data_IF_939684595087
#
_entry.id   IF_939684595087
#
_cell.length_a   1.000
_cell.length_b   1.000
_cell.length_c   1.000
_cell.angle_alpha   90.00
_cell.angle_beta   90.00
_cell.angle_gamma   90.00
#
_symmetry.space_group_name_H-M   'P 1'
#
loop_
_entity.id
_entity.type
_entity.pdbx_description
1 polymer ?
#
# COMPACT_ATOMS: atom_id res chain seq x y z
N UNK A 1 10.26 5.71 -11.99
CA UNK A 1 10.10 4.85 -10.53
C UNK A 1 10.64 3.27 -10.87
N UNK A 2 10.91 3.18 -9.66
CA UNK A 2 11.22 1.00 -9.48
C UNK A 2 10.56 0.51 -9.00
N UNK A 3 10.02 -0.49 -9.63
CA UNK A 3 8.67 -1.87 -9.21
C UNK A 3 9.04 -2.18 -7.66
N UNK A 4 8.00 -1.76 -6.30
CA UNK A 4 7.71 -2.32 -5.68
C UNK A 4 7.21 -3.70 -4.96
N UNK A 5 7.26 -4.63 -3.88
CA UNK A 5 6.33 -5.05 -3.83
C UNK A 5 6.57 -5.28 -2.01
N UNK A 6 5.04 -5.32 -2.01
CA UNK A 6 5.15 -5.56 -0.20
C UNK A 6 4.17 -6.33 0.24
N UNK A 7 4.47 -7.44 0.44
CA UNK A 7 4.00 -8.66 1.38
C UNK A 7 3.43 -7.93 2.61
N UNK A 8 1.99 -7.83 2.30
CA UNK A 8 1.01 -7.58 3.93
C UNK A 8 0.79 -9.04 4.42
N UNK A 9 1.33 -8.46 5.79
CA UNK A 9 1.35 -9.10 7.09
C UNK A 9 0.03 -9.78 7.44
N UNK A 10 -1.59 -9.18 6.96
CA UNK A 10 -2.46 -9.40 7.36
C UNK A 10 -2.36 -11.16 6.94
N UNK A 11 -2.04 -11.61 6.05
CA UNK A 11 -2.06 -12.84 5.58
C UNK A 11 -1.01 -14.08 6.43
N UNK A 12 0.01 -13.28 7.38
CA UNK A 12 0.91 -14.27 7.83
C UNK A 12 0.48 -14.85 9.01
N UNK A 13 1.63 -15.58 9.55
CA UNK A 13 1.21 -16.14 11.10
C UNK A 13 1.22 -15.29 12.46
N UNK A 14 0.01 -14.45 12.57
CA UNK A 14 0.32 -13.80 13.85
C UNK A 14 1.14 -13.93 14.71
N UNK A 15 1.17 -15.01 15.08
CA UNK A 15 1.80 -15.83 15.90
C UNK A 15 3.03 -15.61 16.68
N UNK A 16 3.69 -15.62 15.16
CA UNK A 16 5.08 -15.96 14.47
C UNK A 16 5.62 -14.18 13.68
N UNK A 17 5.24 -13.11 14.24
CA UNK A 17 5.25 -12.29 12.95
C UNK A 17 6.76 -11.42 13.21
N UNK A 18 7.35 -12.17 13.76
CA UNK A 18 8.93 -11.63 13.68
C UNK A 18 9.64 -12.69 12.91
N UNK A 19 9.11 -14.18 12.71
CA UNK A 19 9.72 -14.41 11.72
C UNK A 19 8.91 -14.46 10.70
N UNK A 20 7.89 -14.10 10.15
CA UNK A 20 7.45 -13.92 9.16
C UNK A 20 7.59 -12.62 8.48
N UNK A 21 8.19 -11.83 8.81
CA UNK A 21 8.74 -10.39 8.66
C UNK A 21 10.02 -10.77 7.82
N UNK A 22 10.82 -12.10 8.54
CA UNK A 22 12.37 -12.52 7.95
C UNK A 22 11.87 -13.04 6.64
N UNK A 23 10.34 -14.01 6.77
CA UNK A 23 10.32 -14.81 5.35
C UNK A 23 10.05 -14.20 3.91
N UNK A 24 10.27 -12.90 4.35
CA UNK A 24 10.21 -12.06 2.93
C UNK A 24 11.55 -11.41 2.39
N UNK A 25 12.83 -12.23 2.85
CA UNK A 25 13.38 -11.14 2.25
C UNK A 25 13.60 -10.69 0.62
N UNK A 26 13.98 -9.65 0.53
CA UNK A 26 14.12 -8.79 -0.26
C UNK A 26 12.66 -8.09 -0.93
N UNK A 27 11.56 -7.87 -0.16
CA UNK A 27 10.70 -7.20 0.22
C UNK A 27 10.85 -5.75 -0.01
N UNK A 28 10.42 -4.96 -0.31
CA UNK A 28 10.95 -2.91 -0.20
C UNK A 28 10.38 -2.96 0.77
N UNK A 29 9.09 -3.50 1.20
CA UNK A 29 8.07 -2.60 2.27
C UNK A 29 7.56 -3.87 2.89
N UNK A 30 7.34 -4.05 4.39
CA UNK A 30 6.14 -4.52 4.85
C UNK A 30 4.94 -3.91 4.97
N UNK A 31 3.68 -4.13 4.18
CA UNK A 31 2.44 -3.39 4.68
C UNK A 31 2.10 -4.46 5.70
N UNK A 32 1.54 -2.99 6.45
CA UNK A 32 0.77 -3.60 8.44
C UNK A 32 -0.34 -2.81 7.83
N UNK A 33 -1.58 -3.98 7.79
CA UNK A 33 -2.47 -3.33 7.58
C UNK A 33 -3.57 -3.22 9.32
N UNK A 34 -3.66 -1.83 9.42
CA UNK A 34 -4.41 -1.88 11.07
C UNK A 34 -5.95 -1.27 10.72
N UNK A 35 -6.80 -2.15 11.39
CA UNK A 35 -8.08 -2.10 11.46
C UNK A 35 -8.85 -1.88 12.59
N UNK A 36 -9.84 -0.93 13.09
CA UNK A 36 -10.43 -0.68 13.94
C UNK A 36 -11.59 -1.08 14.66
N UNK A 37 -12.10 -1.84 14.01
CA UNK A 37 -13.91 -2.36 14.05
C UNK A 37 -14.46 -1.36 13.47
N UNK A 38 -14.03 -0.28 13.36
CA UNK A 38 -15.30 1.06 13.05
C UNK A 38 -15.68 1.56 11.37
N UNK A 39 -14.08 1.87 11.03
CA UNK A 39 -13.78 2.31 9.49
C UNK A 39 -14.10 0.85 8.79
N UNK A 40 -13.55 -0.19 9.13
CA UNK A 40 -14.15 -1.37 8.60
C UNK A 40 -14.47 -2.69 9.35
N UNK A 41 -15.23 -3.92 8.88
CA UNK A 41 -15.73 -4.63 9.81
C UNK A 41 -14.81 -5.38 10.81
N UNK A 42 -13.40 -5.50 10.85
CA UNK A 42 -12.89 -6.35 11.11
C UNK A 42 -11.89 -5.70 12.69
N UNK A 43 -11.21 -6.37 12.85
CA UNK A 43 -9.94 -5.36 14.24
C UNK A 43 -8.68 -6.79 13.77
N UNK A 44 -7.30 -5.53 13.73
CA UNK A 44 -6.39 -6.40 13.49
C UNK A 44 -5.55 -6.20 14.78
N UNK A 45 -4.35 -4.99 14.70
CA UNK A 45 -3.45 -4.61 15.21
C UNK A 45 -3.18 -3.61 15.68
N UNK A 46 -2.14 -3.07 16.36
CA UNK A 46 -2.33 -1.32 16.48
C UNK A 46 -0.92 -1.00 17.23
N UNK A 47 -0.68 0.01 17.33
CA UNK A 47 0.62 0.83 17.72
C UNK A 47 1.97 0.04 18.08
N UNK A 48 1.24 -1.08 19.52
CA UNK A 48 2.47 -1.91 20.00
C UNK A 48 2.78 -3.23 19.36
N UNK A 49 2.35 -3.82 18.11
CA UNK A 49 2.52 -4.68 16.95
C UNK A 49 3.17 -3.77 16.26
N UNK A 50 3.62 -2.96 15.96
CA UNK A 50 4.02 -1.61 14.89
C UNK A 50 5.15 -1.52 15.75
N UNK A 51 5.22 -1.10 16.51
CA UNK A 51 6.86 -0.56 17.87
C UNK A 51 7.51 -1.97 17.56
N UNK A 52 6.97 -2.93 17.43
CA UNK A 52 7.67 -4.64 18.10
C UNK A 52 8.05 -5.15 16.52
N UNK A 53 7.53 -4.98 16.05
CA UNK A 53 7.59 -5.15 14.28
C UNK A 53 9.28 -4.43 13.77
N UNK A 54 8.94 -2.87 14.20
CA UNK A 54 10.12 -2.12 13.77
C UNK A 54 11.35 -2.42 14.57
N UNK A 55 11.49 -3.10 15.36
CA UNK A 55 12.45 -4.20 15.87
C UNK A 55 13.31 -5.06 16.28
N UNK A 56 11.88 -5.78 15.18
CA UNK A 56 12.06 -7.24 14.76
C UNK A 56 12.72 -7.45 12.92
N UNK A 57 12.44 -6.49 12.46
CA UNK A 57 13.24 -6.75 10.91
C UNK A 57 14.04 -5.15 10.36
N UNK A 58 14.66 -5.33 9.57
CA UNK A 58 15.14 -4.19 8.77
C UNK A 58 14.05 -3.27 7.85
N UNK A 59 13.44 -4.45 7.39
CA UNK A 59 12.53 -4.01 6.26
C UNK A 59 11.40 -2.62 6.81
N UNK A 60 11.67 -1.60 5.74
CA UNK A 60 10.46 -0.67 6.73
C UNK A 60 9.46 -0.96 6.35
N UNK A 61 8.72 -0.24 7.24
CA UNK A 61 7.00 -0.52 7.48
C UNK A 61 6.17 0.39 6.73
N UNK A 62 4.99 -0.05 5.69
CA UNK A 62 3.94 0.59 5.50
C UNK A 62 3.06 0.45 5.96
N UNK A 63 2.63 1.20 6.68
CA UNK A 63 1.57 1.25 7.66
C UNK A 63 0.02 1.49 6.69
N UNK A 64 -1.10 0.79 6.79
CA UNK A 64 -1.96 1.37 6.11
C UNK A 64 -3.16 1.23 7.16
N UNK A 65 -4.03 2.31 7.22
CA UNK A 65 -4.78 2.35 8.31
C UNK A 65 -6.32 2.66 8.14
N UNK A 66 -7.04 1.35 7.87
CA UNK A 66 -8.45 1.33 7.84
C UNK A 66 -8.91 1.71 9.21
N UNK A 67 -8.70 3.28 9.56
CA UNK A 67 -9.42 3.26 10.70
C UNK A 67 -10.06 4.95 11.01
N UNK A 68 -10.98 5.08 11.77
CA UNK A 68 -11.19 6.58 12.02
C UNK A 68 -10.28 7.47 12.61
N UNK A 69 -11.07 8.81 12.29
CA UNK A 69 -10.35 10.02 12.68
C UNK A 69 -8.35 9.34 12.46
N UNK A 70 -8.15 9.27 11.39
CA UNK A 70 -6.75 8.88 11.28
C UNK A 70 -5.84 10.25 11.10
N UNK A 71 -6.44 11.51 11.75
CA UNK A 71 -5.75 12.49 11.95
C UNK A 71 -5.35 12.65 13.46
N UNK A 72 -5.79 11.98 14.10
CA UNK A 72 -5.53 11.81 15.66
C UNK A 72 -5.01 10.53 15.49
N UNK A 73 -4.84 9.72 14.82
CA UNK A 73 -3.85 8.46 15.60
C UNK A 73 -2.54 8.19 14.39
N UNK A 74 -3.15 9.00 13.15
CA UNK A 74 -1.47 8.21 12.04
C UNK A 74 0.00 8.86 12.58
N UNK A 75 -0.43 10.40 13.11
CA UNK A 75 1.28 10.29 13.98
C UNK A 75 1.75 9.74 14.64
N UNK A 76 0.76 8.64 15.57
CA UNK A 76 1.47 7.90 16.48
C UNK A 76 2.16 6.61 16.16
N UNK A 77 1.50 6.11 14.80
CA UNK A 77 2.44 5.40 14.01
C UNK A 77 4.22 5.34 13.11
N UNK A 78 4.22 7.25 13.01
CA UNK A 78 5.01 7.46 12.52
C UNK A 78 6.38 7.35 13.88
N UNK A 79 5.82 7.98 14.77
CA UNK A 79 6.48 7.82 16.79
C UNK A 79 6.89 6.57 16.43
N UNK A 80 5.81 5.35 16.17
CA UNK A 80 5.95 4.21 16.60
C UNK A 80 6.95 3.54 15.38
N UNK A 81 7.83 4.45 14.71
CA UNK A 81 8.81 3.60 13.42
C UNK A 81 8.46 3.49 11.75
N UNK A 82 7.38 3.93 11.73
CA UNK A 82 6.40 3.07 10.11
C UNK A 82 7.41 4.35 9.52
N UNK A 83 7.64 3.84 7.83
CA UNK A 83 8.72 4.68 7.36
C UNK A 83 7.68 5.20 6.40
N UNK A 84 5.89 4.51 6.07
CA UNK A 84 4.82 4.95 5.66
C UNK A 84 3.88 4.59 6.08
N UNK A 85 2.59 5.84 6.11
CA UNK A 85 1.38 5.66 6.78
C UNK A 85 0.44 6.27 5.69
N UNK A 86 -0.44 5.31 5.17
CA UNK A 86 -1.64 5.21 4.34
C UNK A 86 -2.72 5.42 4.99
N UNK A 87 -3.27 6.82 5.26
CA UNK A 87 -4.51 6.81 5.55
C UNK A 87 -5.81 7.26 4.33
N UNK A 88 -6.94 6.90 4.73
CA UNK A 88 -8.23 7.08 4.16
C UNK A 88 -8.52 8.57 4.07
N UNK A 89 -8.68 8.65 2.72
CA UNK A 89 -9.53 10.11 2.19
C UNK A 89 -10.62 9.84 2.95
N UNK A 90 -11.28 9.13 2.77
CA UNK A 90 -12.97 8.93 3.46
C UNK A 90 -13.19 9.17 4.74
N UNK A 91 -11.70 8.84 5.93
CA UNK A 91 -11.87 8.98 6.95
C UNK A 91 -11.50 10.33 7.87
N UNK A 92 -10.28 10.53 7.07
CA UNK A 92 -9.54 11.91 7.22
C UNK A 92 -10.75 13.52 7.15
N UNK A 93 -10.75 14.13 8.26
CA UNK A 93 -11.55 15.32 8.27
C UNK A 93 -10.59 16.56 7.89
N UNK A 94 -9.27 16.36 7.56
CA UNK A 94 -8.47 17.61 6.69
C UNK A 94 -7.06 16.77 5.84
N UNK A 95 -7.20 15.97 5.03
CA UNK A 95 -5.85 15.17 4.84
C UNK A 95 -5.00 15.85 4.26
N UNK A 96 -4.78 17.12 3.81
CA UNK A 96 -3.53 18.19 3.50
C UNK A 96 -2.97 18.05 4.42
N UNK A 97 -3.38 18.80 5.89
CA UNK A 97 -2.69 18.86 6.85
C UNK A 97 -2.23 17.60 7.46
N UNK A 98 -3.22 16.81 7.60
CA UNK A 98 -2.48 15.70 7.85
C UNK A 98 -1.26 14.75 7.41
N UNK A 99 -1.52 14.73 5.90
CA UNK A 99 -0.35 14.21 5.22
C UNK A 99 0.98 15.19 5.41
N UNK A 100 1.25 16.81 5.69
CA UNK A 100 2.09 17.46 6.08
C UNK A 100 2.78 17.13 7.50
N UNK A 101 2.00 16.70 8.30
CA UNK A 101 2.36 16.40 9.54
C UNK A 101 2.99 14.95 9.69
N UNK A 102 2.50 13.81 8.66
CA UNK A 102 2.94 12.64 8.65
C UNK A 102 4.51 13.01 7.71
N UNK A 103 4.79 13.86 6.69
CA UNK A 103 5.90 14.12 6.41
C UNK A 103 6.90 14.89 7.27
N UNK A 104 6.03 16.13 7.99
CA UNK A 104 7.25 16.24 8.99
C UNK A 104 8.03 15.94 10.31
N UNK A 105 6.77 14.83 10.47
CA UNK A 105 7.21 13.45 11.31
C UNK A 105 8.65 12.86 10.93
N UNK A 106 8.72 12.95 9.53
CA UNK A 106 10.18 12.02 8.93
C UNK A 106 9.37 10.43 7.92
N UNK A 107 7.67 10.28 7.99
CA UNK A 107 7.53 9.12 7.46
C UNK A 107 7.55 9.76 5.82
N UNK A 108 6.82 8.68 5.11
CA UNK A 108 6.26 9.02 3.79
C UNK A 108 4.57 9.63 4.00
N UNK A 109 3.90 10.12 3.50
CA UNK A 109 2.72 10.19 3.75
C UNK A 109 1.53 9.98 2.42
N UNK A 110 0.54 8.95 2.58
CA UNK A 110 0.19 8.08 1.80
C UNK A 110 -1.20 8.59 1.71
N UNK A 111 -2.29 8.46 1.02
CA UNK A 111 -3.45 8.20 0.78
C UNK A 111 -4.38 7.03 -0.10
N UNK A 112 -4.92 6.60 0.95
CA UNK A 112 -5.53 5.60 0.43
C UNK A 112 -7.63 5.67 -0.45
N UNK A 113 -7.73 4.94 -1.46
CA UNK A 113 -9.16 5.26 -1.87
C UNK A 113 -9.52 3.95 -2.11
N UNK A 114 -10.89 3.90 -1.07
CA UNK A 114 -12.27 2.72 -1.53
C UNK A 114 -12.49 2.52 -2.96
N UNK A 115 -12.98 0.97 -3.22
CA UNK A 115 -13.09 0.86 -4.75
C UNK A 115 -14.21 2.26 -5.52
N UNK A 116 -14.96 2.34 -4.79
CA UNK A 116 -16.01 3.20 -5.00
C UNK A 116 -15.80 4.50 -4.73
N UNK A 117 -14.70 5.45 -4.27
CA UNK A 117 -14.22 6.78 -4.13
C UNK A 117 -13.15 7.16 -5.35
N UNK A 118 -14.16 8.11 -6.35
CA UNK A 118 -13.33 8.56 -7.44
C UNK A 118 -11.56 9.49 -6.87
N UNK A 119 -11.09 9.48 -7.97
CA UNK A 119 -9.97 10.30 -7.39
C UNK A 119 -10.24 11.60 -7.85
N UNK A 120 -10.53 11.98 -8.97
CA UNK A 120 -10.91 13.04 -9.80
C UNK A 120 -11.23 14.15 -8.59
N UNK A 121 -11.65 14.16 -7.64
CA UNK A 121 -11.58 15.34 -6.82
C UNK A 121 -10.56 15.76 -5.60
N UNK A 122 -9.74 15.15 -5.78
CA UNK A 122 -8.80 15.07 -4.85
C UNK A 122 -6.86 15.28 -6.04
N UNK A 123 -7.68 15.82 -7.09
CA UNK A 123 -6.17 15.80 -7.88
C UNK A 123 -4.97 16.87 -7.16
N UNK A 124 -5.98 18.13 -6.68
CA UNK A 124 -5.36 19.00 -6.45
C UNK A 124 -4.20 19.22 -5.15
N UNK A 125 -4.90 17.50 -4.27
CA UNK A 125 -4.06 17.14 -3.19
C UNK A 125 -3.05 16.29 -3.50
N UNK A 126 -2.61 15.73 -4.83
CA UNK A 126 -1.83 14.57 -5.39
C UNK A 126 0.09 15.55 -5.00
N UNK A 127 0.24 16.70 -5.01
CA UNK A 127 1.21 17.31 -4.66
C UNK A 127 2.17 17.21 -2.93
N UNK A 128 0.72 16.43 -2.08
CA UNK A 128 0.69 16.75 -0.74
C UNK A 128 1.31 15.10 -0.48
N UNK A 129 1.29 14.27 -1.16
CA UNK A 129 1.57 12.96 -1.00
C UNK A 129 3.03 12.69 -1.59
N UNK A 130 3.14 11.26 -0.95
CA UNK A 130 4.26 10.49 -1.58
C UNK A 130 4.08 9.63 -1.59
N UNK A 131 2.53 8.68 -2.11
CA UNK A 131 2.04 7.38 -2.35
C UNK A 131 0.74 7.62 -2.20
N UNK A 132 -0.23 7.03 -3.57
CA UNK A 132 -1.79 7.17 -3.36
C UNK A 132 -1.73 5.29 -3.61
N UNK A 133 -2.48 4.86 -2.61
CA UNK A 133 -3.03 4.13 -3.05
C UNK A 133 -4.93 4.07 -3.53
N UNK A 134 -4.73 2.65 -4.09
CA UNK A 134 -5.80 2.23 -5.31
C UNK A 134 -6.34 0.71 -4.02
N UNK A 135 -7.37 1.03 -3.66
CA UNK A 135 -7.63 -0.14 -2.97
C UNK A 135 -8.41 -1.15 -3.92
N UNK A 136 -7.94 -2.42 -4.14
CA UNK A 136 -8.70 -3.20 -5.46
C UNK A 136 -9.34 -4.33 -5.42
N UNK A 137 -10.09 -4.17 -3.57
CA UNK A 137 -11.19 -5.31 -3.10
C UNK A 137 -11.34 -4.59 -2.49
N UNK A 138 -12.88 -4.54 -1.44
CA UNK A 138 -13.22 -3.85 -0.42
C UNK A 138 -12.41 -3.62 0.73
N UNK A 139 -12.09 -2.69 2.24
CA UNK A 139 -10.82 -3.10 2.44
C UNK A 139 -11.71 -3.90 4.05
N UNK A 140 -10.91 -4.32 4.55
CA UNK A 140 -11.00 -5.10 5.70
C UNK A 140 -10.85 -6.59 6.12
N UNK A 141 -10.61 -7.26 4.86
CA UNK A 141 -10.03 -8.89 5.16
C UNK A 141 -9.52 -8.97 4.03
N UNK A 142 -8.34 -10.06 3.88
CA UNK A 142 -7.39 -10.72 3.43
C UNK A 142 -7.86 -11.95 2.54
N UNK A 143 -7.51 -12.07 1.13
CA UNK A 143 -7.91 -13.38 0.18
C UNK A 143 -9.18 -13.21 -0.72
N UNK A 144 -9.64 -11.96 -0.68
CA UNK A 144 -10.34 -11.10 -1.44
C UNK A 144 -9.96 -11.65 -2.96
N UNK A 145 -10.97 -11.75 -3.86
CA UNK A 145 -10.81 -11.61 -5.25
C UNK A 145 -10.60 -10.48 -6.01
N UNK A 146 -9.76 -10.15 -7.33
CA UNK A 146 -9.31 -8.61 -7.39
C UNK A 146 -10.77 -7.61 -8.43
N UNK A 147 -11.34 -7.01 -7.90
CA UNK A 147 -11.75 -6.27 -8.77
C UNK A 147 -10.88 -5.77 -10.27
N UNK A 148 -11.52 -6.58 -11.17
CA UNK A 148 -11.12 -5.93 -12.75
C UNK A 148 -11.26 -4.23 -13.13
N UNK A 149 -13.09 -4.52 -12.22
CA UNK A 149 -13.60 -2.83 -12.38
C UNK A 149 -12.53 -1.62 -12.01
N UNK A 150 -11.59 -1.88 -11.05
CA UNK A 150 -10.58 -1.06 -10.49
C UNK A 150 -9.15 -0.44 -11.76
N UNK A 151 -8.88 -1.19 -12.48
CA UNK A 151 -8.18 -0.98 -13.59
C UNK A 151 -8.17 0.46 -14.15
N UNK A 152 -9.40 0.57 -14.95
CA UNK A 152 -9.62 2.04 -15.09
C UNK A 152 -9.25 3.45 -14.14
N UNK A 153 -9.77 3.15 -12.92
CA UNK A 153 -9.11 4.04 -11.61
C UNK A 153 -7.66 4.05 -11.71
N UNK A 154 -7.04 2.64 -11.90
CA UNK A 154 -5.07 2.79 -11.61
C UNK A 154 -4.77 3.81 -13.25
N UNK A 155 -5.47 3.59 -14.26
CA UNK A 155 -5.17 4.16 -15.33
C UNK A 155 -5.20 5.90 -15.25
N UNK A 156 -6.69 6.54 -14.69
CA UNK A 156 -6.99 7.79 -14.64
C UNK A 156 -6.05 8.22 -13.28
N UNK A 157 -5.56 7.33 -12.55
CA UNK A 157 -4.79 8.05 -11.40
C UNK A 157 -3.47 8.06 -11.69
N UNK A 158 -2.51 7.47 -12.56
CA UNK A 158 -1.63 7.33 -13.22
C UNK A 158 -0.97 8.59 -14.27
N UNK A 159 -2.31 8.91 -15.22
CA UNK A 159 -2.60 10.38 -15.97
C UNK A 159 -2.34 11.26 -15.09
N UNK A 160 -3.46 11.30 -13.88
CA UNK A 160 -2.88 12.71 -13.29
C UNK A 160 -1.41 12.75 -12.70
N UNK A 161 -0.96 11.97 -11.97
CA UNK A 161 0.46 11.92 -11.72
C UNK A 161 1.37 12.45 -13.07
N UNK A 162 1.06 11.85 -13.96
CA UNK A 162 1.75 12.47 -15.09
C UNK A 162 1.40 13.51 -15.50
N UNK A 163 0.21 14.13 -16.02
CA UNK A 163 0.27 15.60 -15.77
C UNK A 163 0.66 16.39 -15.30
N UNK A 164 0.62 16.22 -13.91
CA UNK A 164 1.17 17.01 -13.04
C UNK A 164 2.72 17.04 -12.74
N UNK A 165 3.27 15.78 -13.18
CA UNK A 165 4.99 16.02 -13.26
C UNK A 165 5.62 14.94 -12.36
N UNK A 166 3.93 14.79 -11.61
CA UNK A 166 4.88 13.97 -10.14
C UNK A 166 5.89 12.41 -9.70
N UNK A 167 6.82 12.58 -9.08
CA UNK A 167 7.47 11.72 -8.63
C UNK A 167 6.41 10.93 -7.28
N UNK A 168 5.35 10.71 -7.78
CA UNK A 168 4.36 9.82 -6.76
C UNK A 168 4.14 8.26 -6.87
N UNK A 169 4.19 7.80 -6.22
CA UNK A 169 4.04 6.35 -5.62
C UNK A 169 2.81 5.96 -6.32
N UNK A 170 2.27 4.91 -7.15
CA UNK A 170 0.90 4.16 -7.13
C UNK A 170 0.79 2.54 -6.59
N UNK A 171 0.23 2.75 -5.63
CA UNK A 171 0.39 1.29 -5.00
C UNK A 171 -1.01 0.65 -5.18
N UNK A 172 -1.01 -0.47 -5.35
CA UNK A 172 -2.50 -1.21 -5.37
C UNK A 172 -2.48 -2.66 -3.99
N UNK A 173 -3.58 -2.57 -3.43
CA UNK A 173 -3.76 -3.52 -2.38
C UNK A 173 -5.39 -4.45 -2.49
N UNK A 174 -5.24 -5.57 -2.85
CA UNK A 174 -5.78 -6.29 -2.69
C UNK A 174 -6.09 -7.03 -3.89
N UNK A 175 -5.77 -9.16 -3.78
CA UNK A 175 -5.87 -10.01 -5.04
C UNK A 175 -5.41 -9.69 -6.21
N UNK A 176 -3.60 -8.51 -5.47
CA UNK A 176 -2.09 -9.17 -6.16
C UNK A 176 -1.72 -10.06 -6.18
N UNK A 177 -1.59 -11.09 -7.43
CA UNK A 177 -1.01 -12.22 -7.61
C UNK A 177 -0.36 -12.58 -9.15
N UNK A 178 0.50 -13.25 -9.37
CA UNK A 178 0.79 -13.90 -10.66
C UNK A 178 -0.05 -13.86 -11.60
N UNK A 179 -1.44 -13.58 -11.47
CA UNK A 179 -2.45 -13.85 -12.67
C UNK A 179 -3.00 -12.21 -12.65
N UNK A 180 -2.84 -10.81 -11.86
CA UNK A 180 -2.98 -10.00 -11.77
C UNK A 180 -2.22 -8.56 -11.68
N UNK A 181 -0.76 -9.01 -11.54
CA UNK A 181 -0.13 -8.03 -10.92
C UNK A 181 0.86 -7.08 -12.56
N UNK A 182 0.51 -8.29 -13.53
CA UNK A 182 0.67 -7.62 -14.72
C UNK A 182 -0.57 -6.62 -15.16
N UNK A 183 -1.59 -6.91 -14.98
CA UNK A 183 -2.70 -5.97 -15.57
C UNK A 183 -2.69 -4.90 -14.76
N UNK A 184 -2.29 -4.39 -13.60
CA UNK A 184 -1.96 -3.26 -12.75
C UNK A 184 -0.98 -3.09 -12.81
N UNK A 185 0.35 -3.19 -13.07
CA UNK A 185 1.37 -2.89 -13.92
C UNK A 185 1.05 -1.99 -15.32
N UNK A 186 0.56 -2.51 -16.00
CA UNK A 186 0.28 -2.13 -17.36
C UNK A 186 -1.07 -1.18 -17.04
N UNK A 187 -1.64 -1.08 -16.52
CA UNK A 187 -2.97 -0.22 -15.47
C UNK A 187 -1.89 1.47 -15.09
N UNK A 188 -0.96 1.27 -14.55
CA UNK A 188 -0.08 2.68 -14.20
C UNK A 188 0.28 2.06 -12.81
N UNK A 189 0.09 1.07 -12.15
CA UNK A 189 0.74 0.64 -10.58
C UNK A 189 2.38 0.50 -10.65
N UNK A 190 3.08 0.76 -9.76
CA UNK A 190 4.28 0.45 -9.46
C UNK A 190 4.57 0.09 -7.90
N UNK A 191 3.79 -0.11 -7.39
CA UNK A 191 4.01 -0.58 -5.99
C UNK A 191 2.53 -1.49 -5.30
N UNK A 192 3.41 -2.84 -5.31
CA UNK A 192 2.23 -3.93 -5.22
C UNK A 192 2.00 -4.67 -3.99
N UNK A 193 1.11 -4.10 -3.31
CA UNK A 193 0.96 -5.13 -1.84
C UNK A 193 0.58 -6.41 -2.23
N UNK A 194 0.82 -7.87 -1.91
CA UNK A 194 0.30 -9.45 -2.27
C UNK A 194 0.28 -9.40 -0.60
N UNK A 195 -0.40 -10.17 0.00
CA UNK A 195 -1.03 -10.97 1.28
C UNK A 195 -0.50 -12.46 0.94
N UNK A 196 -1.86 -12.93 0.70
CA UNK A 196 -1.97 -14.74 0.35
C UNK A 196 -1.11 -14.82 -0.40
N UNK A 197 -1.00 -14.58 -1.95
CA UNK A 197 0.09 -15.04 -2.91
C UNK A 197 1.41 -15.05 -2.37
N UNK A 198 2.04 -14.29 -1.58
CA UNK A 198 3.14 -14.72 -0.49
C UNK A 198 3.55 -15.63 0.68
N UNK A 199 2.45 -14.98 1.30
CA UNK A 199 2.12 -15.71 2.71
C UNK A 199 1.88 -17.68 2.84
N UNK A 200 0.91 -17.62 1.53
CA UNK A 200 0.07 -18.43 1.17
C UNK A 200 1.32 -20.24 -0.09
N UNK A 201 2.31 -19.07 -0.79
CA UNK A 201 3.56 -20.02 -1.14
C UNK A 201 4.62 -20.78 -0.45
N UNK A 202 5.19 -21.61 -0.75
CA UNK A 202 6.21 -22.59 -0.01
C UNK A 202 7.46 -21.66 0.81
N UNK A 203 7.98 -20.96 -0.27
CA UNK A 203 8.54 -20.29 0.09
C UNK A 203 8.24 -18.63 -0.35
N UNK A 204 8.18 -17.84 0.50
CA UNK A 204 7.40 -16.41 0.78
C UNK A 204 8.32 -15.35 -0.09
N UNK A 205 9.55 -15.51 -0.16
CA UNK A 205 11.01 -14.69 -0.66
C UNK A 205 11.03 -15.60 -2.16
N UNK A 206 11.05 -16.63 -2.49
CA UNK A 206 10.86 -16.63 -3.92
C UNK A 206 9.63 -16.04 -4.57
N UNK A 207 7.98 -16.03 -3.92
CA UNK A 207 7.02 -15.58 -4.39
C UNK A 207 7.18 -14.02 -4.43
N UNK A 208 8.09 -13.40 -3.75
CA UNK A 208 8.36 -11.73 -3.94
C UNK A 208 8.88 -11.84 -5.21
N UNK A 209 9.99 -12.23 -5.26
CA UNK A 209 11.21 -12.52 -6.41
C UNK A 209 10.41 -12.64 -7.54
N UNK A 210 9.42 -13.29 -7.76
CA UNK A 210 8.93 -13.90 -8.79
C UNK A 210 8.07 -12.59 -9.13
N UNK A 211 6.98 -12.36 -8.72
CA UNK A 211 6.12 -11.42 -8.49
C UNK A 211 7.05 -9.73 -9.22
N UNK A 212 7.91 -9.57 -8.56
CA UNK A 212 8.68 -8.35 -8.68
C UNK A 212 9.29 -8.44 -10.19
N UNK A 213 9.82 -9.70 -10.71
CA UNK A 213 10.27 -9.89 -12.19
C UNK A 213 9.14 -9.77 -12.73
N UNK A 214 7.87 -10.03 -12.96
CA UNK A 214 6.79 -9.86 -13.42
C UNK A 214 6.01 -8.44 -14.04
N UNK A 215 6.27 -7.93 -12.69
CA UNK A 215 6.21 -6.62 -12.59
C UNK A 215 6.51 -5.71 -13.17
N UNK A 216 8.26 -5.77 -13.01
CA UNK A 216 9.51 -4.98 -14.04
C UNK A 216 9.41 -5.28 -15.50
N UNK A 217 9.04 -6.78 -15.71
CA UNK A 217 9.00 -7.08 -16.78
C UNK A 217 8.14 -5.77 -17.86
N UNK A 218 6.72 -5.83 -17.42
CA UNK A 218 5.51 -5.75 -18.01
C UNK A 218 5.56 -3.77 -17.51
N UNK A 219 6.34 -3.36 -16.30
CA UNK A 219 6.24 -2.49 -16.19
C UNK A 219 7.20 -1.19 -17.24
N UNK A 220 7.89 -2.26 -17.98
CA UNK A 220 9.15 -1.66 -18.66
C UNK A 220 8.96 -1.51 -20.24
N UNK A 221 7.31 -1.57 -20.40
CA UNK A 221 6.92 -1.67 -22.02
C UNK A 221 5.53 -0.92 -21.62
N UNK A 222 5.41 -0.73 -20.38
CA UNK A 222 4.01 -0.11 -20.42
C UNK A 222 4.42 1.48 -20.82
N UNK A 223 3.31 2.28 -21.76
CA UNK A 223 3.49 3.67 -22.26
C UNK A 223 3.56 4.23 -21.20
N UNK A 224 2.85 4.67 -19.63
CA UNK A 224 3.24 5.44 -18.61
C UNK A 224 4.91 5.83 -18.42
N UNK A 225 5.66 4.84 -18.61
CA UNK A 225 7.48 4.21 -17.99
C UNK A 225 7.95 4.46 -18.59
N UNK A 226 7.74 5.53 -20.32
CA UNK A 226 8.74 5.23 -21.43
C UNK A 226 8.59 6.61 -21.42
N UNK A 227 8.09 7.66 -20.41
CA UNK A 227 8.42 9.68 -20.67
C UNK A 227 8.88 10.07 -20.02
N UNK A 228 9.86 9.10 -19.10
CA UNK A 228 10.97 9.69 -18.70
C UNK A 228 12.39 9.53 -18.88
#
# INVERSE_FOLDING_TARGET
MAVQINPSILSADFARLADEAKAVEGADWLHVDVMDNHFVPNLTLGVPVVESLTRATDTPLDCHLMIEAPDRWAPQYVEAGAGSVTFHVEAAAAPVRLAREIRAKGARASMALKPATPIEPYEDLLPELDMLLIMTVEPGFGGQAFLDIMLPKIRRTRELISKHGLELWLQVDGGVSAATIERCAEAGADVFVAGSAVYGASDPSDAVRALRTQAEATTAKASWACDH
#
